data_IF_555147672922
#
_entry.id   IF_555147672922
#
_cell.length_a   1.000
_cell.length_b   1.000
_cell.length_c   1.000
_cell.angle_alpha   90.00
_cell.angle_beta   90.00
_cell.angle_gamma   90.00
#
_symmetry.space_group_name_H-M   'P 1'
#
loop_
_entity.id
_entity.type
_entity.pdbx_description
1 polymer ?
#
# COMPACT_ATOMS: atom_id res chain seq x y z
N UNK A 1 -63.06 5.32 -40.24
CA UNK A 1 -61.34 5.78 -39.28
C UNK A 1 -60.97 4.75 -38.15
N UNK A 2 -60.33 4.49 -38.58
CA UNK A 2 -59.19 3.30 -37.75
C UNK A 2 -58.18 4.59 -37.24
N UNK A 3 -57.79 4.05 -35.91
CA UNK A 3 -57.22 4.68 -34.93
C UNK A 3 -56.12 3.61 -34.83
N UNK A 4 -54.66 4.21 -35.26
CA UNK A 4 -53.62 3.75 -35.05
C UNK A 4 -53.03 3.51 -33.49
N UNK A 5 -52.67 2.84 -32.98
CA UNK A 5 -51.66 2.61 -31.36
C UNK A 5 -50.76 3.58 -31.35
N UNK A 6 -50.62 4.18 -30.59
CA UNK A 6 -49.66 4.64 -30.25
C UNK A 6 -48.34 3.95 -30.24
N UNK A 7 -47.21 4.50 -31.04
CA UNK A 7 -45.99 3.77 -30.77
C UNK A 7 -45.22 3.82 -29.15
N UNK A 8 -44.87 2.85 -28.54
CA UNK A 8 -44.37 2.93 -27.30
C UNK A 8 -42.83 3.16 -27.52
N UNK A 9 -42.35 4.35 -27.38
CA UNK A 9 -40.85 4.61 -27.18
C UNK A 9 -40.26 3.56 -26.24
N UNK A 10 -39.56 2.88 -27.16
CA UNK A 10 -38.34 2.01 -26.49
C UNK A 10 -37.75 2.86 -24.98
N UNK A 11 -37.91 2.41 -23.88
CA UNK A 11 -37.21 2.88 -22.93
C UNK A 11 -35.83 2.76 -23.44
N UNK A 12 -35.04 3.66 -22.98
CA UNK A 12 -33.41 3.96 -23.50
C UNK A 12 -32.74 2.75 -22.81
N UNK A 13 -31.54 1.90 -23.38
CA UNK A 13 -30.83 0.91 -22.46
C UNK A 13 -30.55 1.79 -21.16
N UNK A 14 -30.69 0.84 -20.19
CA UNK A 14 -30.14 1.47 -19.00
C UNK A 14 -28.65 1.82 -18.90
N UNK A 15 -28.21 2.90 -18.81
CA UNK A 15 -26.79 3.24 -19.24
C UNK A 15 -25.92 2.05 -17.86
N UNK A 16 -25.20 1.90 -18.41
CA UNK A 16 -24.27 0.46 -17.75
C UNK A 16 -22.67 1.55 -17.32
N UNK A 17 -23.24 2.00 -16.15
CA UNK A 17 -21.91 2.99 -15.12
C UNK A 17 -20.72 2.76 -15.14
N UNK A 18 -19.44 3.29 -16.12
CA UNK A 18 -18.21 3.27 -15.82
C UNK A 18 -17.87 3.18 -13.91
N UNK A 19 -17.38 2.11 -13.65
CA UNK A 19 -17.00 1.61 -12.68
C UNK A 19 -15.46 1.97 -12.50
N UNK A 20 -14.46 1.68 -13.81
CA UNK A 20 -12.59 1.44 -13.22
C UNK A 20 -12.20 3.58 -13.13
N UNK A 21 -12.71 3.73 -12.17
CA UNK A 21 -12.76 5.24 -12.20
C UNK A 21 -11.51 5.74 -10.93
N UNK A 22 -10.95 4.45 -10.64
CA UNK A 22 -10.14 5.18 -9.44
C UNK A 22 -9.07 4.52 -9.53
N UNK A 23 -7.81 4.90 -8.92
CA UNK A 23 -6.54 4.55 -8.76
C UNK A 23 -6.10 4.56 -7.53
N UNK A 24 -4.74 3.72 -7.60
CA UNK A 24 -4.41 2.89 -6.25
C UNK A 24 -3.14 3.66 -6.02
N UNK A 25 -2.91 3.91 -5.18
CA UNK A 25 -0.98 4.61 -4.32
C UNK A 25 -0.86 3.32 -2.92
N UNK A 26 0.10 2.59 -3.56
CA UNK A 26 0.22 1.79 -2.55
C UNK A 26 1.45 2.10 -1.91
N UNK A 27 1.81 2.03 -0.09
CA UNK A 27 3.22 2.00 0.15
C UNK A 27 3.52 0.84 1.00
N UNK A 28 4.49 1.07 1.28
CA UNK A 28 5.26 0.20 2.55
C UNK A 28 5.35 1.33 3.13
N UNK A 29 5.63 1.04 4.31
CA UNK A 29 6.04 2.29 5.50
C UNK A 29 7.13 2.08 6.38
N UNK A 30 7.62 1.39 6.50
CA UNK A 30 9.35 1.33 7.33
C UNK A 30 10.02 2.12 6.14
N UNK A 31 10.57 2.93 6.72
CA UNK A 31 12.03 3.39 5.23
C UNK A 31 11.16 3.93 4.29
N UNK A 32 10.01 4.14 4.03
CA UNK A 32 9.28 4.58 2.82
C UNK A 32 8.45 6.02 3.62
N UNK A 33 7.60 5.28 4.04
CA UNK A 33 6.97 6.68 4.91
C UNK A 33 7.68 7.39 6.48
N UNK A 34 8.13 6.39 6.91
CA UNK A 34 9.09 6.92 7.90
C UNK A 34 10.46 6.28 7.90
N UNK A 35 11.81 7.23 8.31
CA UNK A 35 13.18 6.96 8.35
C UNK A 35 13.64 5.80 8.84
N UNK A 36 13.03 5.07 10.12
CA UNK A 36 13.47 3.90 10.51
C UNK A 36 12.14 2.84 10.61
N UNK A 37 12.83 1.60 10.78
CA UNK A 37 11.29 0.68 11.63
C UNK A 37 10.23 1.57 12.70
N UNK A 38 9.18 0.80 12.79
CA UNK A 38 8.58 1.49 13.45
C UNK A 38 8.29 0.72 14.99
N UNK A 39 8.85 -0.34 15.25
CA UNK A 39 9.64 -0.84 16.50
C UNK A 39 10.68 -0.09 17.04
N UNK A 40 11.67 0.83 16.48
CA UNK A 40 12.79 1.50 16.93
C UNK A 40 11.94 2.86 17.62
N UNK A 41 10.80 3.26 16.97
CA UNK A 41 10.09 4.20 17.71
C UNK A 41 8.88 3.97 18.75
N UNK A 42 9.27 3.06 18.71
CA UNK A 42 7.46 2.09 19.81
C UNK A 42 8.38 1.29 21.04
N UNK A 43 8.19 0.05 20.58
CA UNK A 43 8.68 -1.01 21.47
C UNK A 43 9.71 -1.06 21.49
N UNK A 44 10.92 -0.64 21.18
CA UNK A 44 12.27 -1.02 21.77
C UNK A 44 12.76 0.04 22.99
N UNK A 45 12.26 1.09 22.77
CA UNK A 45 12.34 2.26 23.65
C UNK A 45 11.68 1.77 24.90
N UNK A 46 10.85 1.67 24.62
CA UNK A 46 9.67 1.29 25.66
C UNK A 46 10.68 -0.34 26.72
N UNK A 47 10.95 -1.37 26.05
CA UNK A 47 11.92 -2.42 26.58
C UNK A 47 13.39 -2.32 26.83
N UNK A 48 13.97 -0.83 26.24
CA UNK A 48 15.36 -0.46 26.52
C UNK A 48 16.40 -1.66 25.48
N UNK A 49 15.44 -1.74 24.14
CA UNK A 49 16.23 -2.60 23.52
C UNK A 49 17.27 -1.94 22.28
N UNK A 50 18.85 -2.28 22.00
CA UNK A 50 19.53 -1.55 21.54
C UNK A 50 19.01 -2.36 19.80
N UNK A 51 18.64 -1.03 18.95
CA UNK A 51 18.08 -1.59 17.65
C UNK A 51 19.20 -2.43 16.62
N UNK A 52 20.66 -2.48 16.85
CA UNK A 52 21.59 -2.95 16.42
C UNK A 52 21.95 -4.08 16.22
N UNK A 53 21.90 -4.22 17.94
CA UNK A 53 21.77 -5.79 19.13
C UNK A 53 20.31 -6.36 18.18
N UNK A 54 19.36 -6.07 18.77
CA UNK A 54 17.79 -6.96 18.01
C UNK A 54 18.05 -7.15 16.45
N UNK A 55 18.23 -6.47 15.35
CA UNK A 55 18.26 -6.79 14.09
C UNK A 55 19.48 -7.55 13.73
N UNK A 56 20.48 -7.87 14.45
CA UNK A 56 21.67 -8.36 14.44
C UNK A 56 21.12 -9.96 14.76
N UNK A 57 20.36 -10.46 16.00
CA UNK A 57 20.11 -11.26 15.91
C UNK A 57 18.96 -11.82 15.39
N UNK A 58 18.14 -11.24 15.33
CA UNK A 58 17.08 -11.76 13.94
C UNK A 58 17.54 -11.87 12.57
N UNK A 59 19.15 -11.44 12.14
CA UNK A 59 19.53 -11.45 11.05
C UNK A 59 20.87 -13.36 11.52
N UNK A 60 21.39 -13.33 12.16
CA UNK A 60 21.76 -14.06 12.81
C UNK A 60 21.29 -15.99 12.68
N UNK A 61 19.88 -15.26 13.41
CA UNK A 61 18.81 -16.51 13.98
C UNK A 61 18.36 -17.14 12.53
N UNK A 62 17.90 -15.79 11.99
CA UNK A 62 17.50 -16.40 10.17
C UNK A 62 18.58 -17.22 9.49
N UNK A 63 19.77 -16.65 9.46
CA UNK A 63 20.59 -17.60 8.58
C UNK A 63 21.12 -18.40 9.02
N UNK A 64 21.33 -18.83 10.58
CA UNK A 64 21.07 -20.56 11.32
C UNK A 64 19.91 -21.35 11.35
N UNK A 65 18.60 -21.12 11.00
CA UNK A 65 17.68 -21.82 10.68
C UNK A 65 16.97 -21.85 9.35
N UNK A 66 17.27 -20.76 8.57
CA UNK A 66 16.62 -20.70 7.15
C UNK A 66 14.96 -20.49 7.16
N UNK A 67 14.96 -19.46 8.43
CA UNK A 67 13.39 -19.28 8.65
C UNK A 67 13.10 -17.58 8.11
N UNK A 68 11.97 -17.69 7.32
CA UNK A 68 11.26 -16.24 7.47
C UNK A 68 11.68 -14.99 8.57
N UNK A 69 12.70 -14.45 8.03
CA UNK A 69 12.76 -12.80 8.66
C UNK A 69 11.37 -12.42 9.61
N UNK A 70 10.57 -11.85 9.00
CA UNK A 70 9.29 -11.60 9.63
C UNK A 70 9.35 -12.32 10.73
N UNK A 71 8.80 -13.41 10.26
CA UNK A 71 8.52 -14.47 11.46
C UNK A 71 9.45 -14.40 12.93
N UNK A 72 10.78 -14.65 12.39
CA UNK A 72 11.93 -14.76 12.79
C UNK A 72 11.54 -13.08 14.10
N UNK A 73 11.50 -12.01 13.68
CA UNK A 73 11.14 -10.88 14.41
C UNK A 73 10.31 -11.14 15.23
N UNK A 74 9.11 -11.23 15.30
CA UNK A 74 7.87 -11.10 15.63
C UNK A 74 7.43 -12.17 16.75
N UNK A 75 8.42 -13.65 16.77
CA UNK A 75 8.31 -14.05 17.81
C UNK A 75 9.41 -13.67 18.60
N UNK A 76 11.08 -13.11 18.32
CA UNK A 76 12.19 -12.53 19.06
C UNK A 76 11.34 -11.71 19.83
N UNK A 77 10.29 -10.59 19.35
CA UNK A 77 9.89 -9.66 20.09
C UNK A 77 8.89 -10.00 21.09
N UNK A 78 8.45 -11.19 21.04
CA UNK A 78 7.28 -11.32 22.25
C UNK A 78 8.25 -12.07 23.64
N UNK A 79 9.38 -12.86 22.80
CA UNK A 79 10.22 -13.47 23.91
C UNK A 79 11.20 -12.01 24.74
N UNK A 80 11.64 -10.47 24.18
CA UNK A 80 11.87 -9.64 24.71
C UNK A 80 10.84 -9.15 25.49
N UNK A 81 9.53 -9.06 25.25
CA UNK A 81 8.62 -8.66 26.09
C UNK A 81 8.59 -9.62 27.47
N UNK A 82 8.50 -10.65 26.88
CA UNK A 82 8.06 -11.41 28.47
C UNK A 82 9.28 -11.62 29.65
N UNK A 83 10.19 -11.66 28.44
CA UNK A 83 11.38 -11.41 29.42
C UNK A 83 11.85 -10.11 30.50
N UNK A 84 11.32 -9.14 29.64
CA UNK A 84 11.53 -7.91 30.21
C UNK A 84 9.98 -7.74 31.46
N UNK A 85 8.67 -8.65 31.32
CA UNK A 85 7.92 -8.64 32.44
C UNK A 85 6.68 -7.40 31.52
N UNK A 86 7.23 -7.09 30.73
CA UNK A 86 6.62 -5.78 30.05
C UNK A 86 4.97 -6.39 29.58
N UNK A 87 3.45 -5.43 29.47
CA UNK A 87 2.34 -5.84 29.50
C UNK A 87 2.12 -5.11 28.19
N UNK A 88 2.45 -5.52 27.34
CA UNK A 88 2.39 -4.59 25.48
C UNK A 88 1.37 -5.44 24.90
N UNK A 89 -0.19 -4.72 25.71
CA UNK A 89 -1.45 -5.08 24.85
C UNK A 89 -1.90 -4.20 23.85
N UNK A 90 -2.52 -4.49 22.79
CA UNK A 90 -3.08 -4.23 21.44
C UNK A 90 -3.30 -2.84 22.00
N UNK A 91 -3.75 -2.50 22.95
CA UNK A 91 -4.25 -0.94 23.40
C UNK A 91 -2.98 0.07 23.37
N UNK A 92 -1.94 -1.00 24.15
CA UNK A 92 -0.77 -0.54 24.99
C UNK A 92 0.25 -0.35 23.25
N UNK A 93 0.18 -1.15 22.39
CA UNK A 93 1.14 -0.92 21.20
C UNK A 93 0.51 0.48 20.20
N UNK A 94 -0.59 0.25 20.52
CA UNK A 94 -1.44 1.30 19.55
C UNK A 94 -1.29 2.33 19.82
N UNK A 95 -1.08 2.95 21.59
CA UNK A 95 -0.80 4.49 22.04
C UNK A 95 0.66 5.04 21.60
N UNK A 96 1.61 3.53 21.30
CA UNK A 96 2.90 3.81 20.89
C UNK A 96 3.32 4.54 19.79
N UNK A 97 2.27 4.21 18.79
CA UNK A 97 2.60 5.07 17.54
C UNK A 97 2.73 6.72 17.35
N UNK A 98 2.03 7.02 18.89
CA UNK A 98 2.51 8.70 19.18
C UNK A 98 3.88 8.83 18.91
N UNK A 99 4.67 7.73 19.05
CA UNK A 99 6.23 7.97 18.71
C UNK A 99 6.63 8.19 17.33
N UNK A 100 6.17 7.95 16.48
CA UNK A 100 6.64 7.47 15.24
C UNK A 100 6.61 8.77 14.61
N UNK A 101 8.23 8.95 13.57
CA UNK A 101 8.44 10.17 12.95
C UNK A 101 8.07 9.83 11.75
N UNK A 102 7.14 10.60 10.95
CA UNK A 102 7.41 10.75 9.07
C UNK A 102 8.66 11.27 8.80
N UNK A 103 8.97 10.82 7.54
CA UNK A 103 9.74 11.82 6.40
C UNK A 103 9.03 13.11 6.15
N UNK A 104 10.08 14.14 5.84
CA UNK A 104 9.80 15.51 5.90
C UNK A 104 8.10 15.46 4.68
N UNK A 105 6.87 15.73 5.21
CA UNK A 105 6.02 16.24 4.11
C UNK A 105 4.64 15.30 4.32
N UNK A 106 4.85 14.02 4.55
CA UNK A 106 4.38 13.07 4.56
C UNK A 106 2.83 13.35 4.98
N UNK A 107 2.64 13.71 6.03
CA UNK A 107 1.51 14.36 7.07
C UNK A 107 0.61 14.74 6.01
N UNK A 108 0.60 15.77 5.18
CA UNK A 108 0.10 16.76 3.91
C UNK A 108 0.05 16.44 2.53
N UNK A 109 1.17 14.97 2.69
CA UNK A 109 1.06 14.09 0.87
C UNK A 109 -0.56 13.89 0.53
N UNK A 110 -1.20 12.75 1.69
CA UNK A 110 -1.94 12.39 0.96
C UNK A 110 -3.57 13.15 0.54
N UNK A 111 -3.87 14.18 1.39
CA UNK A 111 -4.36 15.29 0.60
C UNK A 111 -4.18 16.25 -0.36
N UNK A 112 -2.80 16.91 -0.86
CA UNK A 112 -2.18 17.34 -1.61
C UNK A 112 -2.58 16.41 -3.12
N UNK A 113 -1.94 15.22 -3.20
CA UNK A 113 -2.02 14.07 -4.32
C UNK A 113 -3.75 13.59 -4.40
N UNK A 114 -4.57 13.64 -3.42
CA UNK A 114 -6.46 13.61 -3.49
C UNK A 114 -6.37 14.70 -4.60
N UNK A 115 -6.16 16.32 -3.69
CA UNK A 115 -6.55 17.45 -4.57
C UNK A 115 -5.85 17.48 -6.07
N UNK A 116 -4.81 16.84 -6.13
CA UNK A 116 -4.56 17.48 -7.50
C UNK A 116 -4.92 16.17 -8.74
N UNK A 117 -5.46 14.66 -8.32
CA UNK A 117 -5.78 14.04 -9.14
C UNK A 117 -7.59 14.57 -9.18
N UNK A 118 -8.38 14.76 -8.54
CA UNK A 118 -9.09 15.44 -8.28
C UNK A 118 -9.56 16.80 -9.18
N UNK A 119 -8.49 17.92 -9.30
CA UNK A 119 -8.82 18.80 -10.03
C UNK A 119 -8.40 18.06 -11.78
N UNK A 120 -7.20 17.54 -11.50
CA UNK A 120 -6.55 16.94 -13.05
C UNK A 120 -7.45 16.75 -14.00
N UNK A 121 -8.30 15.57 -12.91
CA UNK A 121 -9.37 15.16 -13.64
C UNK A 121 -10.86 15.56 -14.14
N UNK A 122 -11.01 16.27 -13.40
CA UNK A 122 -11.99 17.39 -13.45
C UNK A 122 -13.07 16.25 -12.40
N UNK A 123 -12.94 15.94 -11.26
CA UNK A 123 -13.30 14.72 -10.62
C UNK A 123 -13.83 13.59 -11.20
N UNK A 124 -13.26 12.84 -12.46
CA UNK A 124 -13.34 11.95 -12.93
C UNK A 124 -12.94 10.75 -12.39
N UNK A 125 -11.71 11.02 -11.77
CA UNK A 125 -10.38 10.05 -11.38
C UNK A 125 -10.74 10.30 -9.39
N UNK A 126 -10.80 9.16 -8.79
CA UNK A 126 -10.75 9.14 -7.40
C UNK A 126 -9.44 8.25 -7.19
N UNK A 127 -8.39 9.09 -5.91
CA UNK A 127 -7.48 8.68 -5.49
C UNK A 127 -8.22 7.53 -4.17
N UNK A 128 -7.06 6.42 -4.19
CA UNK A 128 -6.65 5.64 -2.69
C UNK A 128 -5.93 5.78 -2.41
N UNK A 129 -5.47 5.15 -0.69
CA UNK A 129 -4.15 4.99 -0.26
C UNK A 129 -4.45 4.04 0.07
N UNK A 130 -3.07 2.93 0.74
CA UNK A 130 -3.04 1.68 0.93
C UNK A 130 -1.88 1.82 1.75
N UNK A 131 -1.58 0.87 3.01
CA UNK A 131 -0.70 0.60 3.43
C UNK A 131 -0.25 -1.05 3.32
N UNK A 132 1.15 -1.30 2.78
CA UNK A 132 0.87 -3.09 2.71
C UNK A 132 2.54 -3.09 3.13
N UNK A 133 3.02 -3.38 4.39
CA UNK A 133 4.00 -3.48 5.17
C UNK A 133 4.03 -4.67 6.02
N UNK A 134 5.61 -4.87 6.32
CA UNK A 134 5.95 -6.27 7.24
C UNK A 134 5.73 -5.79 8.65
N UNK A 135 5.84 -4.17 9.00
CA UNK A 135 5.39 -3.93 10.17
C UNK A 135 4.09 -4.56 11.36
N UNK A 136 4.18 -4.25 12.21
CA UNK A 136 2.94 -4.20 13.27
C UNK A 136 1.58 -3.67 13.41
N UNK A 137 0.43 -4.62 12.82
CA UNK A 137 -0.71 -3.85 12.93
C UNK A 137 -1.32 -3.14 13.60
N UNK A 138 -1.25 -3.48 14.95
CA UNK A 138 -1.54 -2.87 16.15
C UNK A 138 -0.60 -1.66 16.70
N UNK A 139 0.71 -1.32 15.96
CA UNK A 139 1.12 0.02 16.14
C UNK A 139 0.54 1.04 14.89
N UNK A 140 0.23 0.31 13.50
CA UNK A 140 -0.27 1.00 12.63
C UNK A 140 -1.77 1.99 12.55
N UNK A 141 -2.23 1.09 13.45
CA UNK A 141 -3.93 1.48 14.18
C UNK A 141 -4.00 2.38 14.63
N UNK A 142 -2.79 3.22 15.29
CA UNK A 142 -2.58 4.62 16.12
C UNK A 142 -1.81 5.43 15.12
N UNK A 143 -1.48 5.13 14.12
CA UNK A 143 -0.34 6.37 13.59
C UNK A 143 -1.24 7.86 13.09
N UNK A 144 -0.65 8.49 13.58
CA UNK A 144 -1.82 10.14 12.63
C UNK A 144 -2.64 10.16 11.64
N UNK A 145 -1.63 9.63 10.21
CA UNK A 145 -2.42 9.56 9.29
C UNK A 145 -3.20 8.90 8.42
N UNK A 146 -3.48 7.49 9.48
CA UNK A 146 -4.45 6.52 9.30
C UNK A 146 -5.29 6.64 8.73
N UNK A 147 -6.10 7.79 9.15
CA UNK A 147 -7.81 8.16 8.43
C UNK A 147 -7.50 8.68 6.58
N UNK A 148 -6.07 8.64 5.74
CA UNK A 148 -6.11 8.73 4.67
C UNK A 148 -5.81 7.59 3.69
N UNK A 149 -5.85 6.55 4.80
CA UNK A 149 -6.04 5.11 4.14
C UNK A 149 -7.01 4.02 3.98
N UNK A 150 -7.23 3.67 2.86
CA UNK A 150 -8.38 2.69 2.49
C UNK A 150 -8.47 1.53 3.33
N UNK A 151 -7.27 0.98 3.28
CA UNK A 151 -6.67 -0.09 3.75
C UNK A 151 -5.09 0.28 4.36
N UNK A 152 -5.02 -1.05 5.49
CA UNK A 152 -3.29 -1.17 6.05
C UNK A 152 -3.40 -2.57 6.16
N UNK A 153 -2.74 -3.24 5.48
CA UNK A 153 -2.80 -4.54 5.57
C UNK A 153 -0.72 -4.71 6.06
N UNK A 154 -0.70 -5.31 7.04
CA UNK A 154 0.68 -5.54 7.99
C UNK A 154 0.37 -7.07 8.81
N UNK A 155 1.58 -7.25 9.29
CA UNK A 155 1.76 -8.33 9.97
C UNK A 155 1.02 -8.04 11.54
N UNK A 156 0.47 -8.57 12.13
CA UNK A 156 -0.37 -9.06 13.49
C UNK A 156 -0.05 -10.62 14.36
N UNK A 157 -0.44 -10.01 15.55
CA UNK A 157 -0.47 -10.88 16.40
C UNK A 157 -1.78 -11.51 16.96
N UNK A 158 -1.47 -12.30 17.80
CA UNK A 158 -2.58 -13.08 18.12
C UNK A 158 -2.38 -12.83 19.53
N UNK A 159 -3.64 -12.42 20.16
CA UNK A 159 -3.99 -11.67 21.64
C UNK A 159 -4.77 -12.72 22.54
N UNK A 160 -3.92 -13.19 23.89
CA UNK A 160 -4.45 -13.87 24.33
C UNK A 160 -5.35 -13.79 24.87
N UNK A 161 -6.50 -13.97 25.89
CA UNK A 161 -7.30 -13.67 27.34
C UNK A 161 -6.89 -12.34 28.03
N UNK A 162 -5.62 -12.60 28.19
CA UNK A 162 -5.18 -11.33 29.31
C UNK A 162 -4.10 -10.04 28.58
N UNK A 163 -5.00 -10.33 26.99
CA UNK A 163 -4.86 -9.30 26.22
C UNK A 163 -2.59 -8.87 25.76
N UNK A 164 -2.19 -9.90 26.01
CA UNK A 164 -1.29 -9.85 25.57
C UNK A 164 -0.50 -10.55 24.50
N UNK A 165 -0.01 -10.17 23.41
CA UNK A 165 0.89 -10.76 22.42
C UNK A 165 1.58 -11.79 22.51
N UNK A 166 0.96 -12.77 21.79
CA UNK A 166 1.71 -14.04 21.77
C UNK A 166 1.95 -14.82 20.38
N UNK A 167 1.60 -14.86 19.95
CA UNK A 167 1.82 -15.64 18.47
C UNK A 167 1.45 -14.60 17.18
N UNK A 168 2.47 -14.57 16.34
CA UNK A 168 1.92 -14.02 14.69
C UNK A 168 0.79 -14.92 14.38
N UNK A 169 0.28 -14.27 13.99
CA UNK A 169 -1.49 -14.64 12.69
C UNK A 169 -1.77 -14.35 11.93
N UNK A 170 -0.88 -13.10 11.65
CA UNK A 170 -0.54 -12.63 9.65
C UNK A 170 1.03 -12.31 9.95
N UNK A 171 2.02 -12.94 8.96
CA UNK A 171 2.98 -12.45 8.78
C UNK A 171 3.07 -11.86 7.10
N UNK A 172 3.70 -10.85 7.15
CA UNK A 172 3.83 -10.59 6.08
C UNK A 172 5.56 -10.38 5.45
N UNK A 173 5.60 -10.84 4.33
CA UNK A 173 6.77 -10.97 4.24
C UNK A 173 6.79 -9.91 2.64
N UNK A 174 8.19 -10.38 2.04
CA UNK A 174 8.39 -9.70 0.85
C UNK A 174 7.67 -10.11 -0.55
N UNK A 175 7.08 -11.59 -0.33
CA UNK A 175 6.42 -12.42 -1.15
C UNK A 175 5.10 -12.11 -1.06
N UNK A 176 4.65 -11.85 0.21
CA UNK A 176 3.25 -12.14 0.50
C UNK A 176 2.32 -10.98 0.25
N UNK A 177 3.34 -10.06 0.43
CA UNK A 177 3.06 -8.72 0.16
C UNK A 177 2.10 -8.58 -1.19
N UNK A 178 2.53 -9.22 -2.20
CA UNK A 178 1.86 -9.42 -3.81
C UNK A 178 -0.06 -9.70 -3.29
N UNK A 179 0.13 -10.38 -2.32
CA UNK A 179 -0.96 -10.39 -2.39
C UNK A 179 -2.13 -9.37 -2.48
N UNK A 180 -1.60 -8.67 -1.60
CA UNK A 180 -2.42 -7.37 -1.00
C UNK A 180 -2.73 -6.58 -2.40
N UNK A 181 -1.49 -6.45 -3.27
CA UNK A 181 -1.74 -6.01 -4.71
C UNK A 181 -3.13 -6.49 -5.60
N UNK A 182 -3.84 -8.03 -5.35
CA UNK A 182 -4.20 -8.99 -6.13
C UNK A 182 -5.79 -8.83 -5.23
N UNK A 183 -5.67 -8.48 -3.99
CA UNK A 183 -7.03 -8.03 -3.26
C UNK A 183 -7.73 -6.67 -3.78
N UNK A 184 -6.53 -5.55 -3.66
CA UNK A 184 -6.97 -4.22 -4.03
C UNK A 184 -7.53 -4.39 -5.22
N UNK A 185 -6.48 -5.06 -6.22
CA UNK A 185 -7.04 -5.16 -7.82
C UNK A 185 -8.86 -5.79 -7.94
N UNK A 186 -9.17 -6.83 -7.13
CA UNK A 186 -10.38 -7.16 -6.88
C UNK A 186 -11.14 -6.37 -6.43
N UNK A 187 -10.95 -5.36 -5.44
CA UNK A 187 -11.71 -4.96 -4.47
C UNK A 187 -12.03 -6.34 -3.22
N UNK A 188 -11.09 -7.24 -3.15
CA UNK A 188 -11.60 -8.27 -2.17
C UNK A 188 -10.87 -7.90 -0.87
N UNK A 189 -11.33 -6.85 -0.29
CA UNK A 189 -10.16 -6.05 0.56
C UNK A 189 -10.56 -6.62 1.85
N UNK A 190 -11.69 -7.38 2.35
CA UNK A 190 -12.49 -7.71 3.76
C UNK A 190 -11.76 -9.33 4.00
N UNK A 191 -11.43 -9.06 5.15
CA UNK A 191 -10.75 -10.76 5.63
C UNK A 191 -11.70 -11.79 5.23
N UNK A 192 -11.50 -12.97 4.89
CA UNK A 192 -12.39 -14.27 3.84
C UNK A 192 -12.56 -13.97 3.03
N UNK A 193 -12.64 -13.31 2.29
CA UNK A 193 -12.74 -12.60 0.66
C UNK A 193 -11.52 -13.65 0.10
N UNK A 194 -12.01 -14.68 -0.90
CA UNK A 194 -10.85 -15.64 -1.87
C UNK A 194 -10.14 -14.85 -2.92
N UNK A 195 -9.05 -14.38 -2.65
CA UNK A 195 -8.83 -13.68 -3.87
C UNK A 195 -8.93 -14.98 -5.25
N UNK A 196 -8.80 -15.95 -5.01
CA UNK A 196 -8.24 -17.22 -5.78
C UNK A 196 -9.78 -16.99 -6.80
N UNK A 197 -10.55 -16.84 -7.00
CA UNK A 197 -11.66 -17.04 -7.49
C UNK A 197 -12.02 -15.84 -8.71
N UNK A 198 -12.12 -16.75 -10.10
CA UNK A 198 -11.97 -16.19 -11.43
C UNK A 198 -12.72 -14.68 -11.25
N UNK A 199 -12.17 -13.72 -11.79
CA UNK A 199 -12.82 -12.39 -11.74
C UNK A 199 -12.25 -11.88 -13.23
N UNK A 200 -13.05 -11.52 -14.36
CA UNK A 200 -12.56 -10.87 -15.41
C UNK A 200 -12.06 -9.46 -15.44
N UNK A 201 -10.83 -9.39 -16.06
CA UNK A 201 -10.52 -8.26 -16.07
C UNK A 201 -10.95 -6.67 -16.17
N UNK A 202 -11.96 -6.68 -16.90
CA UNK A 202 -12.45 -5.59 -16.91
C UNK A 202 -13.79 -5.32 -15.67
N UNK A 203 -13.92 -6.52 -15.01
CA UNK A 203 -15.09 -6.66 -13.58
C UNK A 203 -13.72 -5.54 -12.60
N UNK A 204 -13.13 -5.76 -12.56
CA UNK A 204 -11.72 -5.87 -11.38
C UNK A 204 -12.16 -4.04 -11.16
N UNK A 205 -11.86 -3.73 -9.91
CA UNK A 205 -12.49 -2.15 -9.62
C UNK A 205 -11.19 -1.48 -10.19
N UNK A 206 -10.07 -1.84 -9.45
CA UNK A 206 -8.87 -1.10 -9.75
C UNK A 206 -7.59 -1.84 -10.44
N UNK A 207 -7.50 -1.49 -11.77
CA UNK A 207 -6.52 -2.48 -12.62
C UNK A 207 -5.12 -2.07 -12.22
N UNK A 208 -4.38 -2.71 -12.72
CA UNK A 208 -2.88 -2.51 -12.14
C UNK A 208 -2.65 -1.53 -12.77
N UNK A 209 -2.70 -1.37 -14.20
CA UNK A 209 -2.41 -0.15 -14.82
C UNK A 209 -2.56 1.38 -14.64
N UNK A 210 -3.60 1.07 -12.98
CA UNK A 210 -3.85 2.10 -12.26
C UNK A 210 -3.62 2.06 -11.05
N UNK A 211 -2.18 1.64 -10.87
CA UNK A 211 -1.70 1.61 -9.70
C UNK A 211 -0.32 2.19 -9.61
N UNK A 212 -0.06 2.76 -8.29
CA UNK A 212 1.38 3.59 -8.20
C UNK A 212 2.05 2.81 -6.67
N UNK A 213 2.99 1.86 -6.93
CA UNK A 213 3.45 1.45 -5.84
C UNK A 213 4.59 1.87 -5.35
N UNK A 214 5.01 2.48 -3.75
CA UNK A 214 6.20 3.38 -3.35
C UNK A 214 6.74 2.54 -2.31
N UNK A 215 7.54 2.10 -2.37
CA UNK A 215 8.86 1.22 -1.24
C UNK A 215 10.24 2.14 -1.75
N UNK A 216 11.35 1.29 -0.41
CA UNK A 216 12.11 1.70 -0.46
C UNK A 216 12.96 0.99 -0.52
N UNK A 217 13.24 -0.43 -0.95
CA UNK A 217 14.31 -1.57 -0.60
C UNK A 217 13.76 -2.75 -1.40
N UNK A 218 14.52 -4.11 -1.06
CA UNK A 218 14.66 -5.18 -1.48
C UNK A 218 13.70 -5.69 -1.26
N UNK A 219 12.92 -5.41 -0.13
CA UNK A 219 11.71 -6.49 0.33
C UNK A 219 10.50 -5.82 -0.68
N UNK A 220 10.49 -4.81 -1.55
CA UNK A 220 9.58 -4.33 -1.96
C UNK A 220 9.46 -4.98 -3.52
N UNK A 221 10.59 -5.45 -3.82
CA UNK A 221 10.96 -5.92 -5.60
C UNK A 221 10.02 -6.49 -5.78
N UNK A 222 9.28 -7.65 -4.94
CA UNK A 222 8.04 -8.39 -5.73
C UNK A 222 7.06 -7.59 -6.16
N UNK A 223 6.66 -6.71 -5.20
CA UNK A 223 5.80 -5.82 -5.77
C UNK A 223 5.51 -4.70 -6.64
N UNK A 224 7.17 -4.30 -6.73
CA UNK A 224 7.36 -3.17 -7.98
C UNK A 224 7.31 -4.29 -9.05
N UNK A 225 8.11 -5.40 -9.23
CA UNK A 225 8.06 -6.27 -10.44
C UNK A 225 6.62 -6.28 -10.49
N UNK A 226 5.51 -6.81 -10.07
CA UNK A 226 4.57 -7.53 -10.17
C UNK A 226 3.71 -6.28 -10.77
N UNK A 227 3.53 -5.42 -10.04
CA UNK A 227 3.23 -3.93 -10.51
C UNK A 227 3.49 -3.25 -11.65
N UNK A 228 4.66 -3.40 -12.55
CA UNK A 228 5.07 -3.10 -13.79
C UNK A 228 4.51 -3.79 -14.41
N UNK A 229 4.96 -5.27 -14.33
CA UNK A 229 4.65 -6.07 -14.91
C UNK A 229 3.18 -6.11 -15.95
N UNK A 230 2.08 -6.12 -14.85
CA UNK A 230 0.46 -5.93 -15.23
C UNK A 230 0.42 -4.17 -15.46
N UNK A 231 1.43 -3.34 -15.83
CA UNK A 231 1.19 -2.04 -16.50
C UNK A 231 1.13 -0.95 -15.58
N UNK A 232 0.99 -1.12 -14.36
CA UNK A 232 1.29 0.17 -13.24
C UNK A 232 2.87 0.34 -13.33
N UNK A 233 3.24 1.20 -12.12
CA UNK A 233 4.22 1.91 -11.93
C UNK A 233 4.81 1.71 -10.74
N UNK A 234 5.83 2.16 -10.39
CA UNK A 234 6.84 2.02 -8.79
C UNK A 234 7.73 2.46 -8.56
N UNK A 235 7.71 3.01 -7.99
CA UNK A 235 8.78 4.24 -7.26
C UNK A 235 9.82 4.04 -5.76
N UNK A 236 10.62 3.90 -6.20
CA UNK A 236 11.56 4.08 -5.15
C UNK A 236 11.76 5.37 -4.36
N UNK A 237 11.70 4.95 -3.27
CA UNK A 237 12.07 6.47 -2.50
C UNK A 237 13.91 5.67 -1.69
N UNK A 238 14.99 7.10 -1.16
CA UNK A 238 15.94 6.86 -0.56
C UNK A 238 16.18 7.73 0.76
N UNK A 239 16.72 7.07 1.63
CA UNK A 239 16.80 8.06 2.74
C UNK A 239 17.83 8.75 3.06
N UNK A 240 18.08 9.82 2.86
CA UNK A 240 19.19 10.79 3.27
C UNK A 240 20.70 10.50 4.07
N UNK A 241 19.88 9.82 5.57
CA UNK A 241 20.61 9.96 6.27
C UNK A 241 21.47 8.28 5.88
N UNK A 242 20.85 7.27 5.47
CA UNK A 242 21.46 6.12 4.82
C UNK A 242 21.84 6.04 3.39
N UNK A 243 23.38 6.29 2.96
CA UNK A 243 23.40 6.21 1.40
C UNK A 243 23.90 5.08 0.73
N UNK A 244 23.76 4.03 1.64
CA UNK A 244 23.39 2.33 0.79
C UNK A 244 22.05 2.55 -0.09
N UNK A 245 20.80 2.94 0.82
CA UNK A 245 19.56 3.37 0.26
C UNK A 245 19.62 3.65 -0.91
N UNK A 246 20.33 4.68 -1.52
CA UNK A 246 20.12 5.22 -2.75
C UNK A 246 20.96 4.24 -3.84
N UNK A 247 22.12 3.61 -3.33
CA UNK A 247 22.71 2.78 -3.85
C UNK A 247 21.68 1.08 -4.29
N UNK A 248 20.67 0.93 -3.83
CA UNK A 248 19.79 0.03 -4.04
C UNK A 248 18.69 0.80 -4.65
N UNK A 249 18.37 1.89 -4.98
CA UNK A 249 17.96 2.59 -5.68
C UNK A 249 18.37 2.70 -7.05
N UNK A 250 19.34 2.78 -7.22
CA UNK A 250 20.31 2.88 -8.59
C UNK A 250 20.48 0.91 -9.27
N UNK A 251 20.47 0.44 -8.39
CA UNK A 251 20.03 -1.34 -9.01
C UNK A 251 18.66 -1.66 -9.42
N UNK A 252 17.93 -0.94 -8.51
CA UNK A 252 16.37 -1.21 -8.77
C UNK A 252 16.05 -0.78 -10.38
N UNK A 253 16.61 0.62 -10.92
CA UNK A 253 16.49 0.83 -12.07
C UNK A 253 17.14 0.17 -13.01
N UNK A 254 18.10 0.22 -12.63
CA UNK A 254 19.44 -1.01 -13.72
C UNK A 254 19.06 -2.02 -14.03
N UNK A 255 17.80 -2.55 -13.26
CA UNK A 255 17.20 -4.11 -13.00
C UNK A 255 15.75 -3.88 -13.80
N UNK A 256 15.53 -2.81 -14.11
CA UNK A 256 14.00 -2.08 -14.68
C UNK A 256 13.00 -2.43 -13.67
N UNK A 257 13.20 -2.23 -12.35
CA UNK A 257 12.23 -2.70 -11.24
C UNK A 257 11.42 -1.27 -10.94
N UNK A 258 11.90 -0.40 -11.12
CA UNK A 258 11.22 0.92 -11.36
C UNK A 258 10.97 1.65 -11.96
N UNK A 259 10.28 2.50 -12.28
CA UNK A 259 9.78 3.82 -13.10
C UNK A 259 10.97 4.87 -13.09
N UNK A 260 10.95 5.15 -11.40
CA UNK A 260 11.39 6.28 -11.18
C UNK A 260 12.45 6.33 -9.50
N UNK A 261 13.18 6.75 -8.74
CA UNK A 261 13.17 6.85 -7.53
C UNK A 261 13.60 8.23 -7.34
N UNK A 262 13.59 8.91 -5.68
CA UNK A 262 13.75 10.18 -5.30
C UNK A 262 13.95 9.43 -4.05
N UNK A 263 14.40 11.30 -3.28
CA UNK A 263 14.44 11.66 -2.22
C UNK A 263 13.57 11.34 -1.32
N UNK A 264 13.34 10.35 0.04
CA UNK A 264 12.35 10.28 0.54
C UNK A 264 11.79 11.85 1.48
N UNK A 265 11.48 12.87 0.25
CA UNK A 265 11.08 14.35 0.81
C UNK A 265 9.81 14.10 0.31
N UNK A 266 8.49 14.30 0.46
CA UNK A 266 7.36 14.23 0.45
C UNK A 266 6.73 15.83 0.43
N UNK A 267 7.56 16.79 0.76
CA UNK A 267 7.06 18.07 0.53
C UNK A 267 6.52 19.15 -0.77
N UNK A 268 5.56 19.71 -0.92
CA UNK A 268 5.51 20.63 -2.23
C UNK A 268 6.41 20.72 -2.72
N UNK A 269 6.11 20.32 -4.26
CA UNK A 269 6.95 21.10 -5.21
C UNK A 269 8.27 20.39 -5.16
N UNK A 270 8.97 18.97 -4.39
CA UNK A 270 9.79 18.39 -4.03
C UNK A 270 9.84 17.08 -5.41
N UNK A 271 11.25 16.66 -5.95
CA UNK A 271 11.28 15.82 -6.92
C UNK A 271 10.11 14.43 -7.24
N UNK A 272 10.07 13.69 -5.42
CA UNK A 272 9.19 13.01 -5.23
C UNK A 272 7.86 13.40 -6.04
N UNK A 273 6.90 14.40 -5.41
CA UNK A 273 5.58 14.61 -5.88
C UNK A 273 5.86 15.03 -7.52
N UNK A 274 6.78 15.12 -7.72
CA UNK A 274 6.84 15.87 -9.45
C UNK A 274 6.70 14.64 -10.15
N UNK A 275 7.45 13.46 -9.90
CA UNK A 275 7.27 12.28 -10.71
C UNK A 275 5.98 11.53 -10.01
N UNK A 276 5.60 11.58 -8.88
CA UNK A 276 4.23 11.22 -8.53
C UNK A 276 3.06 11.29 -9.73
N UNK A 277 3.18 12.91 -10.09
CA UNK A 277 2.47 14.16 -10.75
C UNK A 277 2.83 13.61 -12.18
N UNK A 278 3.37 13.11 -12.69
CA UNK A 278 3.52 12.58 -13.63
C UNK A 278 3.04 11.22 -14.10
N UNK A 279 3.36 10.40 -13.53
CA UNK A 279 3.10 9.55 -13.37
C UNK A 279 1.34 9.25 -13.26
N UNK A 280 0.28 10.00 -12.57
CA UNK A 280 -1.16 10.26 -12.42
C UNK A 280 -1.36 11.16 -13.30
N UNK A 281 -0.62 11.80 -14.10
CA UNK A 281 -1.36 12.26 -15.47
C UNK A 281 -1.51 11.05 -16.52
N UNK A 282 -0.46 10.00 -16.14
CA UNK A 282 -0.78 8.82 -17.38
C UNK A 282 -1.83 8.32 -17.19
N UNK A 283 -2.00 7.87 -15.94
CA UNK A 283 -3.32 6.93 -15.34
C UNK A 283 -4.72 7.86 -15.51
N UNK A 284 -4.21 8.84 -15.39
CA UNK A 284 -6.05 9.90 -15.35
C UNK A 284 -6.14 9.86 -16.56
N UNK A 285 -5.10 9.85 -17.73
CA UNK A 285 -5.59 10.31 -19.27
C UNK A 285 -5.72 8.94 -19.42
N UNK A 286 -5.35 7.56 -19.49
CA UNK A 286 -5.86 6.04 -19.34
C UNK A 286 -7.40 6.23 -19.06
N UNK A 287 -7.47 6.29 -18.03
CA UNK A 287 -8.86 6.34 -17.32
C UNK A 287 -9.96 7.45 -18.66
N UNK A 288 -9.33 8.19 -18.76
CA UNK A 288 -10.17 9.15 -19.32
C UNK A 288 -10.54 8.41 -21.05
N UNK A 289 -9.49 7.73 -21.23
CA UNK A 289 -9.54 6.98 -22.75
C UNK A 289 -10.98 5.50 -22.37
N UNK A 290 -10.66 5.02 -21.17
CA UNK A 290 -10.91 3.93 -21.12
C UNK A 290 -12.71 3.88 -21.08
N UNK A 291 -13.26 5.32 -20.30
CA UNK A 291 -14.14 5.86 -19.99
C UNK A 291 -15.13 6.45 -21.93
N UNK A 292 -14.03 6.76 -22.59
CA UNK A 292 -14.92 7.13 -23.76
C UNK A 292 -14.97 6.14 -24.82
N UNK A 293 -14.06 4.83 -24.73
CA UNK A 293 -14.46 3.60 -24.84
C UNK A 293 -15.49 2.98 -24.71
N UNK A 294 -15.81 2.89 -23.10
CA UNK A 294 -17.16 2.35 -23.13
C UNK A 294 -18.25 3.17 -23.33
N UNK A 295 -18.24 4.58 -23.34
CA UNK A 295 -19.11 5.09 -23.48
C UNK A 295 -19.38 5.20 -25.28
N UNK A 296 -18.58 4.97 -25.90
CA UNK A 296 -19.09 4.59 -27.68
C UNK A 296 -19.09 3.42 -27.67
N UNK A 297 -19.15 2.24 -27.00
CA UNK A 297 -19.23 0.81 -27.30
C UNK A 297 -20.98 0.81 -26.46
N UNK A 298 -21.37 1.48 -25.52
CA UNK A 298 -22.94 1.57 -25.56
C UNK A 298 -23.66 2.32 -26.55
N UNK A 299 -23.34 3.39 -26.68
CA UNK A 299 -23.90 4.06 -28.45
C UNK A 299 -24.02 3.03 -29.38
N UNK A 300 -22.94 2.54 -29.83
CA UNK A 300 -23.32 1.35 -30.23
C UNK A 300 -23.87 -0.18 -29.95
N UNK A 301 -24.44 0.07 -29.11
CA UNK A 301 -25.16 -1.28 -28.48
C UNK A 301 -24.84 -2.61 -28.14
N UNK A 302 -23.07 -2.33 -27.76
CA UNK A 302 -22.19 -3.77 -27.45
C UNK A 302 -21.92 -4.25 -26.15
N UNK A 303 -23.05 -3.28 -25.57
CA UNK A 303 -22.82 -3.43 -24.07
C UNK A 303 -23.54 -4.12 -23.72
#
# INVERSE_FOLDING_TARGET
>A
MSQRPPTRRAAAPAEVPFTRNTLALIYDFDGTLTPQPMQEYTVFPQLGIAPEDFWAEVNAETRLTGGDSILTYMRLLVEKIEANKAHLSRAALRRLASGIRYFPGVETWFERINRYVATRSGGLVQARHYIVSAGLSEILEGISIKHHFERVYASQYHFNHHEVACFPTIVINDTSKTQYLFRINKGRETPGESINEYMPEAQRPIPFGHMVYLGDGLTDVPCMTVTKNYGGFAIAVHNPANPASLEVCRALVAAERIDYFALADYRSGRKLEKRVRTILDVIIARVAFEREKHLFKAEMGAL
#
